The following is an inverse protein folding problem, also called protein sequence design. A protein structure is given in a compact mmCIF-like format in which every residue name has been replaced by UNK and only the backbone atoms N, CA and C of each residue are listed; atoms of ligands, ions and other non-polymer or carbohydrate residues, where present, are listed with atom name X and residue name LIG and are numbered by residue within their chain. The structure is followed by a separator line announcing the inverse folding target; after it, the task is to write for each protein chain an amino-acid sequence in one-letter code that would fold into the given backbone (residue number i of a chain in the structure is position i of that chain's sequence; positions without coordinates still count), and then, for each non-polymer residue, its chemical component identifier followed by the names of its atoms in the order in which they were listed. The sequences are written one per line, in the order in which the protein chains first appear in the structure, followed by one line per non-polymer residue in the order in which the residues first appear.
data_IF_216228679180
#
_entry.id   IF_216228679180
#
_cell.length_a   1.000
_cell.length_b   1.000
_cell.length_c   1.000
_cell.angle_alpha   90.00
_cell.angle_beta   90.00
_cell.angle_gamma   90.00
#
_symmetry.space_group_name_H-M   'P 1'
#
loop_
_entity.id
_entity.type
_entity.pdbx_description
1 polymer ?
#
# COMPACT_ATOMS: atom_id res chain seq x y z
N UNK A 1 -25.46 -29.74 14.14
CA UNK A 1 -25.26 -30.67 15.12
C UNK A 1 -24.12 -31.57 14.75
N UNK A 2 -23.11 -31.93 15.16
CA UNK A 2 -22.24 -32.94 14.84
C UNK A 2 -22.25 -33.95 15.83
N UNK A 3 -21.49 -35.14 14.72
CA UNK A 3 -21.51 -36.16 16.33
C UNK A 3 -19.85 -36.64 15.60
N UNK A 4 -19.00 -37.62 16.66
CA UNK A 4 -18.34 -38.44 16.11
C UNK A 4 -18.82 -39.52 15.28
N UNK A 5 -17.69 -40.98 14.91
CA UNK A 5 -17.54 -41.80 14.09
C UNK A 5 -18.75 -43.09 15.19
N UNK A 6 -18.75 -42.53 16.06
CA UNK A 6 -19.70 -43.42 17.13
C UNK A 6 -20.77 -43.28 17.12
N UNK A 7 -21.21 -41.81 16.70
CA UNK A 7 -22.37 -41.59 16.52
C UNK A 7 -22.85 -40.61 18.31
N UNK A 8 -21.79 -40.11 19.20
CA UNK A 8 -21.49 -39.47 20.12
C UNK A 8 -21.67 -37.60 19.78
N UNK A 9 -22.39 -36.99 20.12
CA UNK A 9 -22.60 -35.67 19.94
C UNK A 9 -21.63 -34.72 20.38
N UNK A 10 -20.72 -34.00 19.35
CA UNK A 10 -19.49 -33.51 19.92
C UNK A 10 -19.37 -32.03 20.01
N UNK A 11 -20.41 -31.40 19.64
CA UNK A 11 -21.31 -30.09 18.91
C UNK A 11 -22.37 -29.95 19.27
N UNK A 12 -22.96 -28.79 19.63
CA UNK A 12 -24.26 -28.69 19.70
C UNK A 12 -25.55 -28.10 18.62
N UNK A 13 -26.50 -27.79 18.88
CA UNK A 13 -26.84 -27.21 16.99
C UNK A 13 -26.88 -26.24 17.02
N UNK A 14 -26.41 -26.04 16.20
CA UNK A 14 -26.20 -24.70 15.58
C UNK A 14 -27.39 -23.42 14.49
N UNK A 15 -27.59 -22.76 14.20
CA UNK A 15 -28.69 -22.06 13.66
C UNK A 15 -27.60 -21.24 12.09
N UNK A 16 -28.20 -22.07 11.29
CA UNK A 16 -27.62 -20.76 10.10
C UNK A 16 -28.50 -20.19 9.49
N UNK A 17 -27.88 -18.91 8.90
CA UNK A 17 -28.49 -17.78 8.34
C UNK A 17 -27.80 -17.89 6.96
N UNK A 18 -28.63 -17.23 5.92
CA UNK A 18 -28.57 -17.13 4.56
C UNK A 18 -26.56 -16.80 4.51
N UNK A 19 -26.41 -15.39 5.14
CA UNK A 19 -24.93 -15.24 4.77
C UNK A 19 -23.92 -15.50 5.74
N UNK A 20 -24.09 -16.89 7.02
CA UNK A 20 -23.26 -17.28 7.41
C UNK A 20 -22.27 -18.21 6.72
N UNK A 21 -20.61 -18.08 7.03
CA UNK A 21 -19.99 -19.26 6.26
C UNK A 21 -19.99 -20.47 6.92
N UNK A 22 -20.78 -21.28 7.72
CA UNK A 22 -21.40 -22.45 8.27
C UNK A 22 -22.46 -22.59 6.98
N UNK A 23 -23.34 -21.88 6.79
CA UNK A 23 -24.30 -22.01 5.67
C UNK A 23 -23.48 -22.62 4.44
N UNK A 24 -23.09 -21.59 3.99
CA UNK A 24 -22.16 -21.91 2.66
C UNK A 24 -21.46 -23.57 3.24
N UNK A 25 -20.86 -23.80 4.07
CA UNK A 25 -19.74 -25.05 3.96
C UNK A 25 -20.88 -26.56 4.21
N UNK A 26 -22.04 -26.08 4.87
CA UNK A 26 -23.39 -27.16 4.68
C UNK A 26 -24.16 -27.17 3.57
N UNK A 27 -23.87 -26.45 2.91
CA UNK A 27 -24.19 -26.68 1.61
C UNK A 27 -23.95 -27.47 0.50
N UNK A 28 -22.66 -26.99 0.46
CA UNK A 28 -21.18 -28.05 0.18
C UNK A 28 -21.69 -29.37 0.64
N UNK A 29 -21.48 -29.35 1.82
CA UNK A 29 -21.45 -31.13 2.38
C UNK A 29 -22.84 -31.61 1.88
N UNK A 30 -23.80 -30.83 2.23
CA UNK A 30 -25.31 -31.51 2.36
C UNK A 30 -25.95 -31.23 0.75
N UNK A 31 -25.06 -30.92 -0.14
CA UNK A 31 -26.02 -30.65 -1.60
C UNK A 31 -27.21 -29.73 -1.58
N UNK A 32 -27.37 -29.17 -0.80
CA UNK A 32 -28.47 -28.79 -0.56
C UNK A 32 -28.63 -27.06 -0.54
N UNK A 33 -28.64 -26.70 -1.37
CA UNK A 33 -29.55 -24.81 -1.18
C UNK A 33 -29.92 -24.48 -0.07
N UNK A 34 -29.31 -23.75 0.65
CA UNK A 34 -29.92 -23.50 2.51
C UNK A 34 -30.15 -22.15 2.09
N UNK A 35 -29.72 -20.88 1.26
CA UNK A 35 -30.11 -19.37 1.44
C UNK A 35 -30.68 -19.32 0.36
N UNK A 36 -31.16 -19.95 -0.78
CA UNK A 36 -32.16 -19.69 -1.70
C UNK A 36 -31.83 -19.39 -2.76
N UNK A 37 -30.05 -19.51 -3.11
CA UNK A 37 -29.42 -18.09 -3.97
C UNK A 37 -29.21 -18.75 -5.54
N UNK A 38 -29.73 -20.15 -5.66
CA UNK A 38 -29.79 -21.24 -6.74
C UNK A 38 -27.98 -21.49 -6.78
N UNK A 39 -26.72 -21.10 -5.63
CA UNK A 39 -25.21 -21.80 -6.03
C UNK A 39 -25.42 -22.67 -4.65
N UNK A 40 -23.99 -24.21 -4.81
CA UNK A 40 -23.91 -24.53 -3.31
C UNK A 40 -22.91 -23.86 -3.31
N UNK A 41 -22.74 -23.22 -1.86
CA UNK A 41 -21.89 -22.54 -1.09
C UNK A 41 -21.79 -21.10 -1.54
N UNK A 42 -20.68 -20.43 -1.65
CA UNK A 42 -21.07 -19.01 -1.83
C UNK A 42 -20.79 -18.37 -3.16
N UNK A 43 -21.72 -17.61 -3.17
CA UNK A 43 -22.07 -16.90 -4.46
C UNK A 43 -21.57 -15.91 -4.92
N UNK A 44 -20.42 -15.75 -5.22
CA UNK A 44 -19.13 -15.38 -5.40
C UNK A 44 -19.04 -14.58 -7.27
N UNK A 45 -18.82 -13.46 -7.33
CA UNK A 45 -18.56 -12.45 -8.86
C UNK A 45 -17.06 -11.90 -8.42
N UNK A 46 -16.32 -11.88 -9.80
CA UNK A 46 -15.23 -11.56 -9.78
C UNK A 46 -15.19 -10.23 -10.32
N UNK A 47 -14.63 -9.35 -9.81
CA UNK A 47 -14.73 -7.51 -9.38
C UNK A 47 -14.28 -7.13 -11.06
N UNK A 48 -14.82 -6.37 -11.60
CA UNK A 48 -14.38 -5.98 -12.90
C UNK A 48 -13.78 -4.68 -12.65
N UNK A 49 -12.46 -5.12 -12.73
CA UNK A 49 -10.96 -4.07 -13.02
C UNK A 49 -11.11 -2.81 -13.69
N UNK A 50 -11.56 -3.27 -14.91
CA UNK A 50 -11.34 -2.59 -15.98
C UNK A 50 -13.11 -1.72 -16.44
N UNK A 51 -13.84 -2.42 -16.22
CA UNK A 51 -14.75 -1.56 -15.70
C UNK A 51 -15.04 -0.44 -14.56
N UNK A 52 -14.08 -0.58 -13.19
CA UNK A 52 -13.92 0.14 -12.95
C UNK A 52 -12.64 1.62 -13.14
N UNK A 53 -11.70 0.98 -13.62
CA UNK A 53 -11.06 2.08 -14.09
C UNK A 53 -11.12 2.33 -15.19
N UNK A 54 -11.59 2.19 -16.26
CA UNK A 54 -12.49 2.86 -17.33
C UNK A 54 -13.56 3.98 -16.97
N UNK A 55 -14.46 3.46 -16.05
CA UNK A 55 -15.19 4.83 -15.46
C UNK A 55 -14.58 5.64 -14.54
N UNK A 56 -13.28 5.44 -14.26
CA UNK A 56 -13.06 6.74 -13.11
C UNK A 56 -11.50 6.86 -14.38
N UNK A 57 -11.71 7.08 -15.37
CA UNK A 57 -10.17 7.43 -16.58
C UNK A 57 -9.12 7.11 -15.84
N UNK A 58 -9.13 5.93 -15.22
CA UNK A 58 -7.45 5.57 -14.79
C UNK A 58 -6.73 4.96 -15.37
N UNK A 59 -5.53 4.88 -16.18
CA UNK A 59 -4.64 4.09 -16.94
C UNK A 59 -4.63 2.87 -16.01
N UNK A 60 -4.61 1.54 -17.38
CA UNK A 60 -3.98 0.38 -17.13
C UNK A 60 -3.27 -0.16 -17.79
N UNK A 61 -1.85 -0.34 -17.27
CA UNK A 61 -0.30 -1.16 -17.83
C UNK A 61 -1.01 -2.50 -17.60
N UNK A 62 -1.08 -3.40 -18.60
CA UNK A 62 -1.08 -4.67 -18.78
C UNK A 62 -0.03 -5.19 -19.44
N UNK A 63 0.80 -5.75 -18.21
CA UNK A 63 2.52 -6.45 -17.91
C UNK A 63 2.31 -7.87 -17.31
N UNK A 64 0.81 -8.69 -17.83
CA UNK A 64 0.21 -10.12 -17.22
C UNK A 64 1.07 -10.29 -15.84
N UNK A 65 1.04 -9.47 -14.81
CA UNK A 65 1.60 -9.75 -13.64
C UNK A 65 0.03 -10.51 -12.88
N UNK A 66 -0.52 -10.35 -13.07
CA UNK A 66 -1.98 -10.90 -12.49
C UNK A 66 -1.94 -12.55 -12.35
N UNK A 67 -1.91 -12.43 -10.94
CA UNK A 67 -1.63 -13.80 -10.36
C UNK A 67 -2.42 -14.22 -9.14
N UNK A 68 -3.31 -13.12 -8.85
CA UNK A 68 -5.01 -13.35 -8.26
C UNK A 68 -6.02 -13.03 -8.43
N UNK A 69 -6.99 -13.63 -7.78
CA UNK A 69 -8.66 -13.21 -8.41
C UNK A 69 -9.19 -12.52 -7.80
N UNK A 70 -9.33 -11.03 -7.70
CA UNK A 70 -10.48 -10.58 -6.39
C UNK A 70 -11.94 -10.98 -6.88
N UNK A 71 -12.47 -11.62 -5.42
CA UNK A 71 -14.12 -12.34 -5.88
C UNK A 71 -14.96 -11.63 -4.29
N UNK A 72 -16.07 -10.93 -4.71
CA UNK A 72 -17.25 -10.78 -4.17
C UNK A 72 -18.34 -11.99 -3.33
N UNK A 73 -18.19 -12.39 -2.67
CA UNK A 73 -20.07 -12.58 -2.15
C UNK A 73 -20.68 -11.46 -2.35
N UNK A 74 -21.84 -11.96 -3.22
CA UNK A 74 -22.80 -11.53 -4.14
C UNK A 74 -24.26 -11.14 -2.51
N UNK A 75 -23.96 -11.92 -1.64
CA UNK A 75 -24.83 -11.71 -0.61
C UNK A 75 -24.10 -10.77 0.64
N UNK A 76 -23.16 -11.36 0.65
CA UNK A 76 -22.75 -10.98 2.01
C UNK A 76 -21.54 -9.27 1.88
N UNK A 77 -20.87 -9.60 0.45
CA UNK A 77 -20.23 -8.32 0.07
C UNK A 77 -18.62 -8.51 0.75
N UNK A 78 -18.37 -9.98 1.21
CA UNK A 78 -17.46 -10.33 1.90
C UNK A 78 -16.14 -10.28 1.23
N UNK A 79 -14.99 -10.05 0.55
CA UNK A 79 -14.17 -10.14 -0.38
C UNK A 79 -13.13 -11.42 0.62
N UNK A 80 -12.93 -12.22 -0.98
CA UNK A 80 -12.63 -13.35 -1.07
C UNK A 80 -11.20 -13.09 -1.75
N UNK A 81 -10.36 -14.07 -2.21
CA UNK A 81 -9.72 -14.04 -3.18
C UNK A 81 -8.83 -15.59 -3.70
N UNK A 82 -8.74 -15.93 -4.71
CA UNK A 82 -8.54 -17.34 -5.43
C UNK A 82 -6.71 -16.90 -5.98
N UNK A 83 -6.45 -18.09 -6.44
CA UNK A 83 -5.22 -18.14 -7.40
C UNK A 83 -5.67 -18.26 -8.79
N UNK A 84 -5.18 -17.53 -9.63
CA UNK A 84 -6.02 -17.33 -11.03
C UNK A 84 -5.46 -18.78 -12.05
N UNK A 85 -4.61 -19.23 -11.10
CA UNK A 85 -4.54 -20.88 -11.48
C UNK A 85 -5.76 -21.95 -11.26
N UNK A 86 -6.22 -21.61 -9.91
CA UNK A 86 -7.00 -22.28 -9.16
C UNK A 86 -7.90 -21.90 -8.74
N UNK A 87 -9.28 -21.24 -9.24
CA UNK A 87 -10.45 -20.36 -9.24
C UNK A 87 -11.40 -20.88 -7.70
N UNK A 88 -11.02 -22.18 -7.88
CA UNK A 88 -11.61 -22.96 -6.77
C UNK A 88 -11.08 -22.95 -5.39
N UNK A 89 -9.69 -22.79 -5.02
CA UNK A 89 -9.70 -22.52 -3.70
C UNK A 89 -9.34 -20.88 -3.13
N UNK A 90 -11.38 -20.67 -3.10
CA UNK A 90 -11.20 -19.17 -2.61
C UNK A 90 -10.70 -19.45 -0.90
N UNK A 91 -10.20 -17.84 -0.43
CA UNK A 91 -9.71 -17.72 0.78
C UNK A 91 -10.20 -16.08 1.08
N UNK A 92 -11.32 -16.05 2.34
CA UNK A 92 -11.61 -15.17 2.65
C UNK A 92 -10.71 -14.12 3.29
N UNK A 93 -10.43 -12.86 3.11
CA UNK A 93 -10.07 -11.68 3.97
C UNK A 93 -10.71 -11.45 5.40
N UNK A 94 -10.17 -11.16 5.87
CA UNK A 94 -10.19 -10.91 7.37
C UNK A 94 -9.92 -9.57 7.81
N UNK A 95 -10.52 -9.26 9.33
CA UNK A 95 -10.29 -7.72 9.99
C UNK A 95 -9.13 -9.09 11.09
N UNK A 96 -8.78 -8.07 11.86
CA UNK A 96 -7.51 -8.07 13.00
C UNK A 96 -8.69 -9.19 14.06
N UNK A 97 -9.70 -9.00 14.15
CA UNK A 97 -11.04 -9.31 15.30
C UNK A 97 -11.21 -10.87 14.53
N UNK A 98 -10.58 -11.32 13.56
CA UNK A 98 -11.45 -12.77 12.94
C UNK A 98 -12.84 -12.51 11.88
N UNK A 99 -13.06 -11.21 12.27
CA UNK A 99 -14.50 -11.24 10.95
C UNK A 99 -13.87 -10.76 9.75
N UNK A 100 -15.20 -11.41 8.99
CA UNK A 100 -14.73 -11.08 7.33
C UNK A 100 -14.44 -9.76 6.95
N UNK A 101 -13.96 -9.51 5.93
CA UNK A 101 -13.43 -8.30 5.51
C UNK A 101 -14.24 -7.64 4.59
N UNK A 102 -15.34 -6.76 4.79
CA UNK A 102 -16.48 -6.08 3.63
C UNK A 102 -15.88 -4.85 3.95
N UNK A 103 -16.11 -4.26 2.93
CA UNK A 103 -15.13 -2.59 2.54
C UNK A 103 -16.71 -1.92 3.07
N UNK A 104 -16.07 -0.71 3.41
CA UNK A 104 -17.36 0.36 4.12
C UNK A 104 -18.01 0.73 2.29
N UNK A 105 -19.01 1.39 2.67
CA UNK A 105 -20.18 2.01 1.65
C UNK A 105 -19.51 2.91 0.35
N UNK A 106 -18.09 3.63 1.22
CA UNK A 106 -17.16 4.42 0.82
C UNK A 106 -16.20 3.57 -0.01
N UNK A 107 -16.17 3.00 0.13
CA UNK A 107 -14.65 1.98 -0.25
C UNK A 107 -15.28 1.02 -1.37
N UNK A 108 -14.19 1.07 -2.45
CA UNK A 108 -14.71 -0.08 -3.41
C UNK A 108 -13.36 -0.92 -3.40
N UNK A 109 -13.12 -1.92 -3.00
CA UNK A 109 -11.76 -2.82 -3.90
C UNK A 109 -11.85 -3.19 -5.16
N UNK A 110 -10.50 -3.07 -5.61
CA UNK A 110 -10.27 -3.09 -7.35
C UNK A 110 -9.40 -3.74 -7.93
N UNK A 111 -8.52 -4.61 -6.80
CA UNK A 111 -7.90 -5.44 -7.33
C UNK A 111 -6.68 -6.29 -6.17
N UNK A 112 -6.45 -7.21 -6.58
CA UNK A 112 -5.85 -8.35 -5.49
C UNK A 112 -4.72 -8.68 -5.85
N UNK A 113 -3.39 -8.35 -5.20
CA UNK A 113 -2.13 -9.28 -6.06
C UNK A 113 -1.09 -9.76 -4.48
N UNK A 114 -0.40 -10.61 -5.15
CA UNK A 114 0.62 -11.17 -4.28
C UNK A 114 2.05 -11.12 -4.53
N UNK A 115 2.98 -9.84 -3.69
CA UNK A 115 4.11 -9.64 -3.97
C UNK A 115 5.09 -10.13 -3.36
N UNK A 116 6.46 -9.88 -3.66
CA UNK A 116 7.35 -10.85 -4.13
C UNK A 116 7.51 -11.10 -2.55
N UNK A 117 7.24 -10.47 -1.62
CA UNK A 117 7.07 -11.16 0.09
C UNK A 117 6.54 -12.58 0.72
N UNK A 118 5.41 -12.65 -0.52
CA UNK A 118 4.60 -13.26 -0.25
C UNK A 118 3.26 -12.92 0.32
N UNK A 119 3.03 -11.91 0.67
CA UNK A 119 2.09 -11.07 1.22
C UNK A 119 0.69 -10.56 0.23
N UNK A 120 -0.73 -11.06 0.67
CA UNK A 120 -1.53 -10.19 -0.27
C UNK A 120 -2.02 -9.00 -0.04
N UNK A 121 -1.84 -8.26 -1.26
CA UNK A 121 -2.32 -6.95 -1.20
C UNK A 121 -3.66 -6.77 -1.65
N UNK A 122 -4.29 -6.42 -1.34
CA UNK A 122 -5.74 -5.40 -2.11
C UNK A 122 -5.67 -4.09 -2.02
N UNK A 123 -5.49 -3.33 -2.75
CA UNK A 123 -5.73 -2.16 -3.93
C UNK A 123 -6.89 -1.75 -3.67
N UNK A 124 -7.34 -0.76 -2.61
CA UNK A 124 -8.66 -0.16 -2.77
C UNK A 124 -8.93 1.23 -2.81
N UNK A 125 -9.90 2.11 -3.51
CA UNK A 125 -10.46 3.24 -3.28
C UNK A 125 -11.44 3.41 -2.59
N UNK A 126 -10.99 5.01 -1.88
CA UNK A 126 -11.64 5.53 -1.08
C UNK A 126 -12.59 6.91 -1.81
N UNK A 127 -14.05 6.88 -1.49
CA UNK A 127 -14.12 8.37 -1.60
C UNK A 127 -13.80 9.46 -0.12
N UNK A 128 -14.14 10.59 -0.41
CA UNK A 128 -13.81 11.46 0.33
C UNK A 128 -14.91 11.35 1.02
N UNK A 129 -14.55 11.20 2.33
CA UNK A 129 -15.94 11.40 3.52
C UNK A 129 -16.01 11.50 4.69
N UNK A 130 -16.81 11.23 5.71
CA UNK A 130 -16.66 11.16 7.33
C UNK A 130 -17.11 9.31 7.31
N UNK A 131 -15.68 8.81 8.04
CA UNK A 131 -15.67 7.71 8.04
C UNK A 131 -15.58 7.82 10.35
N UNK A 132 -16.35 6.68 10.23
CA UNK A 132 -16.74 6.31 11.84
C UNK A 132 -15.46 5.12 12.01
N UNK A 133 -14.45 5.21 12.78
CA UNK A 133 -13.88 4.86 13.28
C UNK A 133 -13.74 3.88 14.79
N UNK A 134 -13.28 3.16 15.04
CA UNK A 134 -13.79 2.83 16.59
C UNK A 134 -12.42 2.84 17.28
N UNK A 135 -11.98 3.46 17.66
CA UNK A 135 -10.42 3.59 18.14
C UNK A 135 -10.65 2.79 20.08
N UNK A 136 -9.60 2.59 20.35
CA UNK A 136 -9.49 2.36 21.71
C UNK A 136 -9.10 3.35 22.25
N UNK A 137 -9.64 4.09 23.25
CA UNK A 137 -9.23 5.01 24.37
C UNK A 137 -9.03 4.22 26.01
N UNK A 138 -8.06 4.86 26.08
CA UNK A 138 -7.54 4.15 27.68
C UNK A 138 -8.31 4.99 28.81
N UNK A 139 -9.27 5.13 29.15
CA UNK A 139 -10.51 5.77 30.56
C UNK A 139 -9.78 5.29 31.54
N UNK A 140 -9.19 6.01 32.45
CA UNK A 140 -9.34 6.33 33.68
C UNK A 140 -10.17 6.40 34.96
N UNK A 141 -10.80 5.15 35.40
CA UNK A 141 -11.60 5.98 36.57
C UNK A 141 -11.12 5.69 37.99
N UNK A 142 -11.44 6.41 38.85
CA UNK A 142 -11.54 5.97 40.45
C UNK A 142 -12.33 5.40 40.86
N UNK A 143 -12.18 4.45 41.41
CA UNK A 143 -12.84 2.58 41.84
C UNK A 143 -12.35 2.64 43.78
N UNK A 144 -13.46 2.91 44.69
CA UNK A 144 -13.04 2.48 45.64
C UNK A 144 -13.03 0.89 46.18
N UNK A 145 -12.13 0.74 46.80
CA UNK A 145 -11.79 -0.52 47.05
C UNK A 145 -13.06 -1.15 48.28
N UNK A 146 -13.27 -2.46 48.89
CA UNK A 146 -14.41 -2.15 50.10
C UNK A 146 -13.83 -1.91 51.37
N UNK A 147 -12.82 -1.62 51.68
CA UNK A 147 -11.96 -0.97 52.24
C UNK A 147 -11.80 0.93 52.41
N UNK A 148 -12.86 1.20 51.64
CA UNK A 148 -12.79 2.60 51.21
C UNK A 148 -11.54 3.44 50.58
N UNK A 149 -10.33 2.90 50.25
CA UNK A 149 -9.53 3.52 49.67
C UNK A 149 -9.63 3.22 48.16
N UNK A 150 -8.75 4.72 47.57
CA UNK A 150 -9.54 4.94 46.36
C UNK A 150 -7.82 4.32 45.65
N UNK A 151 -8.46 3.54 44.19
CA UNK A 151 -7.10 3.19 43.39
C UNK A 151 -7.80 3.84 41.91
N UNK A 152 -6.98 3.92 41.25
CA UNK A 152 -7.09 4.86 39.66
C UNK A 152 -7.12 3.25 39.13
N UNK A 153 -8.16 2.52 38.26
CA UNK A 153 -8.08 1.58 37.00
C UNK A 153 -8.01 2.27 35.57
N UNK A 154 -7.32 1.85 34.87
CA UNK A 154 -7.69 2.34 33.43
C UNK A 154 -8.46 1.04 32.59
N UNK A 155 -9.40 1.30 31.99
CA UNK A 155 -9.84 0.35 31.25
C UNK A 155 -9.94 0.98 29.62
N UNK A 156 -9.98 -0.32 28.44
CA UNK A 156 -9.93 0.32 27.43
C UNK A 156 -11.26 0.39 26.80
N UNK A 157 -11.74 1.48 26.66
CA UNK A 157 -13.02 1.89 25.97
C UNK A 157 -12.72 1.86 24.71
N UNK A 158 -13.65 1.08 23.78
CA UNK A 158 -14.20 1.28 22.22
C UNK A 158 -14.88 2.65 22.22
N UNK A 159 -14.66 3.79 21.56
CA UNK A 159 -15.02 5.20 21.47
C UNK A 159 -15.06 5.26 19.98
N UNK A 160 -16.27 5.67 19.54
CA UNK A 160 -16.04 5.93 17.92
C UNK A 160 -15.70 7.24 17.80
N UNK A 161 -14.93 7.46 16.74
CA UNK A 161 -14.32 8.79 16.33
C UNK A 161 -14.88 8.96 14.85
N UNK A 162 -15.21 10.31 14.86
CA UNK A 162 -15.24 10.36 12.98
C UNK A 162 -13.92 10.95 12.60
N UNK A 163 -13.60 10.22 11.83
CA UNK A 163 -12.46 10.78 10.87
C UNK A 163 -12.64 11.18 9.53
N UNK A 164 -12.39 12.16 9.05
CA UNK A 164 -12.53 12.56 7.92
C UNK A 164 -11.29 11.62 6.89
N UNK A 165 -11.84 11.43 5.99
CA UNK A 165 -10.91 10.75 5.27
C UNK A 165 -10.85 11.07 3.66
N UNK A 166 -9.50 11.62 3.33
CA UNK A 166 -9.28 12.35 2.05
C UNK A 166 -9.84 11.19 0.95
N UNK A 167 -10.45 11.53 -0.32
CA UNK A 167 -10.50 10.63 -1.15
C UNK A 167 -8.77 9.87 -1.75
N UNK A 168 -8.95 8.77 -2.63
CA UNK A 168 -7.40 7.97 -2.89
C UNK A 168 -7.14 6.64 -2.51
N UNK A 169 -6.34 6.11 -3.00
CA UNK A 169 -5.89 4.39 -3.13
C UNK A 169 -5.31 4.38 -1.79
N UNK A 170 -5.62 2.93 -1.32
CA UNK A 170 -5.39 2.46 -0.17
C UNK A 170 -4.80 1.06 -0.16
N UNK A 171 -4.16 0.68 0.29
CA UNK A 171 -3.39 -1.07 0.57
C UNK A 171 -3.90 -1.64 1.80
N UNK A 172 -4.33 -2.64 1.25
CA UNK A 172 -4.23 -3.58 3.13
C UNK A 172 -3.65 -4.56 2.64
N UNK A 173 -2.80 -5.27 3.42
CA UNK A 173 -2.18 -6.34 3.52
C UNK A 173 -2.33 -7.64 4.42
N UNK A 174 -2.36 -8.69 3.88
CA UNK A 174 -3.11 -9.79 4.25
C UNK A 174 -1.50 -11.02 4.62
N UNK A 175 -1.75 -11.92 5.24
CA UNK A 175 -0.75 -12.98 4.84
C UNK A 175 -1.49 -14.12 3.78
N UNK A 176 -0.70 -14.95 3.69
CA UNK A 176 -1.02 -16.31 2.13
C UNK A 176 -3.05 -16.69 3.20
N UNK A 177 -3.15 -16.79 4.37
CA UNK A 177 -4.78 -17.17 4.49
C UNK A 177 -5.57 -16.21 5.07
N UNK A 178 -4.85 -14.86 4.19
CA UNK A 178 -6.31 -13.84 4.16
C UNK A 178 -5.81 -13.27 5.62
N UNK A 179 -5.69 -13.32 6.75
CA UNK A 179 -5.16 -12.45 8.03
C UNK A 179 -4.50 -11.97 7.62
N UNK A 180 -4.84 -10.33 8.35
CA UNK A 180 -4.54 -9.00 8.53
C UNK A 180 -3.11 -8.97 8.66
N UNK A 181 -1.90 -8.38 8.11
CA UNK A 181 -0.34 -8.42 8.64
C UNK A 181 -0.19 -7.38 8.68
N UNK A 182 -0.47 -6.14 8.00
CA UNK A 182 -0.27 -4.71 8.41
C UNK A 182 -1.63 -3.76 8.28
N UNK A 183 -1.26 -2.24 8.38
CA UNK A 183 -1.66 -1.59 8.82
C UNK A 183 -2.04 -0.79 7.43
N UNK A 184 -3.95 -0.64 7.40
CA UNK A 184 -3.87 -0.04 5.76
C UNK A 184 -2.87 1.28 6.12
N UNK A 185 -2.55 1.33 4.11
CA UNK A 185 -1.47 2.28 3.89
C UNK A 185 -2.43 3.07 2.64
N UNK A 186 -2.23 4.47 2.81
CA UNK A 186 -2.81 5.54 2.13
C UNK A 186 -1.16 5.84 0.87
N UNK A 187 -2.03 5.78 -0.03
CA UNK A 187 -0.63 5.88 -1.18
C UNK A 187 -0.87 7.71 -1.55
N UNK A 188 0.23 8.24 -1.92
CA UNK A 188 0.48 9.62 -2.23
C UNK A 188 1.25 9.27 -3.26
N UNK A 189 0.85 10.36 -4.48
CA UNK A 189 1.43 10.16 -5.52
C UNK A 189 2.90 10.30 -5.86
N UNK A 190 3.63 11.01 -5.10
CA UNK A 190 5.36 10.80 -4.57
C UNK A 190 5.89 10.32 -4.08
N UNK A 191 5.33 8.92 -3.41
CA UNK A 191 5.57 8.13 -2.40
C UNK A 191 5.56 6.67 -3.27
N UNK A 192 7.15 6.56 -2.67
CA UNK A 192 7.92 5.08 -2.62
C UNK A 192 7.06 4.09 -2.96
N UNK A 193 5.87 3.52 -2.31
CA UNK A 193 4.65 2.90 -2.31
C UNK A 193 3.49 2.64 -2.91
N UNK A 194 3.57 4.26 -3.64
CA UNK A 194 3.18 4.29 -4.74
C UNK A 194 2.96 3.52 -6.30
N UNK A 195 4.95 3.91 -6.25
CA UNK A 195 5.51 3.36 -7.70
C UNK A 195 5.23 1.58 -7.32
N UNK A 196 5.70 1.21 -6.35
CA UNK A 196 5.45 -0.62 -6.00
C UNK A 196 4.46 -0.85 -6.34
N UNK A 197 2.99 -0.19 -5.60
CA UNK A 197 1.63 -0.31 -6.23
C UNK A 197 1.79 -0.55 -7.60
N UNK A 198 2.17 0.95 -8.31
CA UNK A 198 1.31 0.68 -9.46
C UNK A 198 2.18 -0.44 -10.54
N UNK A 199 3.52 -1.26 -10.13
CA UNK A 199 3.98 -2.47 -10.97
C UNK A 199 3.40 -3.56 -10.20
N UNK A 200 3.00 -3.51 -9.13
CA UNK A 200 2.42 -4.71 -8.25
C UNK A 200 0.91 -4.83 -9.26
N UNK A 201 0.04 -3.79 -9.46
CA UNK A 201 -0.84 -3.98 -9.59
C UNK A 201 -1.41 -3.66 -11.27
N UNK A 202 -0.83 -3.10 -11.79
CA UNK A 202 -0.52 -2.74 -13.44
C UNK A 202 -1.61 -1.53 -13.51
N UNK A 203 -1.70 -0.29 -13.02
CA UNK A 203 -2.69 0.18 -12.44
C UNK A 203 -1.89 1.77 -12.58
N UNK A 204 -2.00 3.08 -13.16
CA UNK A 204 -1.60 4.03 -12.73
C UNK A 204 -2.45 4.87 -11.92
N UNK A 205 -1.63 4.93 -10.30
CA UNK A 205 -2.60 5.61 -9.07
C UNK A 205 -1.69 6.81 -9.25
N UNK A 206 -1.19 7.45 -10.04
CA UNK A 206 -0.69 8.88 -9.50
C UNK A 206 -1.07 10.04 -10.81
N UNK A 207 -1.26 9.63 -12.12
CA UNK A 207 -1.93 10.04 -12.77
C UNK A 207 -0.42 10.75 -13.97
N UNK A 208 0.61 9.82 -14.03
CA UNK A 208 1.64 10.19 -14.99
C UNK A 208 2.24 9.73 -15.92
N UNK A 209 1.58 9.05 -16.12
CA UNK A 209 0.69 7.61 -17.57
C UNK A 209 2.62 6.79 -17.56
N UNK A 210 2.66 6.79 -16.57
CA UNK A 210 4.14 5.73 -16.19
C UNK A 210 3.70 4.85 -15.20
N UNK A 211 4.11 3.56 -15.40
CA UNK A 211 4.03 2.58 -14.71
C UNK A 211 5.54 2.30 -13.15
N UNK A 212 4.61 2.74 -12.33
CA UNK A 212 6.33 3.04 -11.45
C UNK A 212 7.09 4.87 -11.28
N UNK A 213 7.66 4.86 -11.24
CA UNK A 213 8.66 5.88 -11.23
C UNK A 213 9.00 6.54 -12.22
N UNK A 214 8.47 7.61 -12.60
CA UNK A 214 8.51 8.39 -13.55
C UNK A 214 9.96 9.42 -13.77
N UNK A 215 10.70 8.52 -14.17
CA UNK A 215 12.76 8.79 -13.99
C UNK A 215 12.87 9.54 -15.26
N UNK A 216 13.80 10.37 -14.88
CA UNK A 216 14.43 11.17 -15.90
C UNK A 216 16.10 11.00 -15.85
N UNK A 217 16.70 10.38 -16.98
CA UNK A 217 17.84 10.43 -16.97
C UNK A 217 18.86 11.68 -16.68
N UNK A 218 20.03 11.91 -16.31
CA UNK A 218 20.07 13.38 -16.15
C UNK A 218 21.14 13.78 -17.08
N UNK A 219 20.93 14.64 -18.09
CA UNK A 219 21.99 14.82 -19.15
C UNK A 219 23.54 15.37 -18.92
N UNK A 220 24.05 14.29 -18.44
CA UNK A 220 25.77 14.92 -18.27
C UNK A 220 26.75 15.49 -19.06
N UNK A 221 26.65 15.71 -20.34
CA UNK A 221 27.33 15.45 -21.78
C UNK A 221 26.87 17.24 -21.72
N UNK A 222 25.66 17.47 -21.54
CA UNK A 222 25.27 18.76 -21.93
C UNK A 222 25.57 19.65 -20.64
N UNK A 223 25.97 19.02 -19.55
CA UNK A 223 26.48 20.15 -18.36
C UNK A 223 27.67 20.01 -18.27
N UNK A 224 28.62 19.34 -18.62
CA UNK A 224 29.43 19.14 -18.34
C UNK A 224 30.18 20.19 -19.29
N UNK A 225 29.57 20.32 -21.45
CA UNK A 225 29.52 21.17 -22.20
C UNK A 225 28.89 22.60 -21.47
N UNK A 226 28.18 22.43 -21.06
CA UNK A 226 27.66 24.49 -20.41
C UNK A 226 28.81 24.47 -19.21
N UNK A 227 29.70 23.85 -19.01
CA UNK A 227 30.03 24.38 -17.77
C UNK A 227 31.21 24.51 -18.31
N UNK A 228 31.89 24.34 -19.19
CA UNK A 228 33.60 24.22 -20.04
C UNK A 228 33.92 23.08 -19.19
N UNK A 229 33.86 22.14 -18.65
CA UNK A 229 34.34 20.95 -18.65
C UNK A 229 35.05 20.19 -19.41
N UNK A 230 35.67 18.98 -19.58
CA UNK A 230 35.67 17.63 -20.34
C UNK A 230 35.84 17.03 -19.52
N UNK A 231 35.09 16.12 -20.15
CA UNK A 231 34.87 14.35 -19.87
C UNK A 231 36.19 13.69 -20.51
N UNK A 232 36.53 13.04 -19.51
CA UNK A 232 37.96 12.66 -20.19
C UNK A 232 37.75 10.87 -19.31
N UNK A 233 37.54 10.06 -19.58
CA UNK A 233 36.75 8.44 -19.58
C UNK A 233 36.53 7.31 -19.79
N UNK A 234 35.97 5.97 -19.76
CA UNK A 234 35.26 5.40 -20.03
C UNK A 234 33.90 5.10 -20.04
N UNK A 235 32.98 4.48 -21.05
CA UNK A 235 31.80 4.39 -20.69
C UNK A 235 31.26 4.38 -19.24
N UNK A 236 30.38 5.30 -18.60
CA UNK A 236 29.42 4.96 -17.25
C UNK A 236 29.06 3.01 -17.13
N UNK A 237 29.41 2.99 -16.37
CA UNK A 237 28.55 1.54 -15.86
C UNK A 237 26.93 1.77 -14.97
N UNK A 238 27.01 2.94 -14.47
CA UNK A 238 25.36 3.28 -13.74
C UNK A 238 25.16 4.61 -14.77
N UNK A 239 23.94 5.14 -14.35
CA UNK A 239 23.46 6.11 -14.82
C UNK A 239 22.77 6.89 -13.62
N UNK A 240 22.80 8.32 -13.24
CA UNK A 240 22.12 8.94 -12.82
C UNK A 240 20.32 9.39 -12.78
N UNK A 241 19.87 8.79 -12.20
CA UNK A 241 18.27 9.37 -12.81
C UNK A 241 17.83 10.27 -11.52
N UNK A 242 16.91 10.99 -12.13
CA UNK A 242 16.33 11.51 -11.29
C UNK A 242 14.59 11.60 -11.06
N UNK A 243 13.98 11.10 -10.16
CA UNK A 243 12.57 11.16 -10.27
C UNK A 243 11.66 12.37 -10.42
N UNK A 244 11.01 12.52 -11.15
CA UNK A 244 10.52 13.69 -12.13
C UNK A 244 9.32 14.69 -10.97
N UNK A 245 8.88 14.17 -10.14
CA UNK A 245 7.65 13.47 -9.13
C UNK A 245 8.56 14.70 -7.74
N UNK A 246 9.04 13.51 -7.18
CA UNK A 246 10.03 13.89 -6.06
C UNK A 246 11.26 14.25 -6.24
N UNK A 247 11.87 14.91 -6.86
CA UNK A 247 13.60 14.82 -6.84
C UNK A 247 13.91 14.11 -6.94
N UNK A 248 13.88 12.54 -6.23
CA UNK A 248 14.41 11.96 -5.71
C UNK A 248 15.70 11.19 -6.44
N UNK A 249 16.86 10.96 -6.32
CA UNK A 249 18.02 10.60 -7.11
C UNK A 249 17.96 8.78 -7.04
N UNK A 250 17.72 8.41 -8.29
CA UNK A 250 18.87 7.03 -8.39
C UNK A 250 19.87 6.67 -8.96
N UNK A 251 20.45 5.54 -8.58
CA UNK A 251 21.33 5.34 -10.14
C UNK A 251 20.66 3.85 -10.22
N UNK A 252 20.81 3.38 -11.94
CA UNK A 252 20.92 2.35 -12.73
C UNK A 252 21.30 1.96 -13.48
N UNK A 253 21.88 0.81 -14.09
CA UNK A 253 22.83 0.30 -14.55
C UNK A 253 22.38 0.85 -16.35
N UNK A 254 23.81 1.51 -16.43
CA UNK A 254 23.43 1.94 -18.41
C UNK A 254 23.52 1.03 -18.77
N UNK A 255 23.22 -0.04 -18.89
CA UNK A 255 22.48 -1.28 -19.97
C UNK A 255 21.40 -1.86 -19.96
N UNK A 256 20.87 -0.93 -18.56
CA UNK A 256 19.46 -1.70 -18.25
C UNK A 256 18.91 -0.87 -17.01
N UNK A 257 18.10 0.60 -17.20
CA UNK A 257 17.30 1.44 -16.46
C UNK A 257 16.39 0.87 -15.74
N UNK A 258 16.16 0.01 -15.82
CA UNK A 258 14.44 -0.85 -14.97
C UNK A 258 15.24 -1.16 -13.86
N UNK A 259 16.72 -1.39 -13.74
CA UNK A 259 17.61 -2.14 -12.20
C UNK A 259 17.88 -0.44 -11.71
N UNK A 260 16.60 -0.21 -11.22
CA UNK A 260 16.47 1.46 -10.40
C UNK A 260 16.82 0.97 -8.37
N UNK A 261 18.18 1.88 -8.63
CA UNK A 261 18.68 1.87 -7.08
C UNK A 261 18.28 3.09 -6.59
N UNK A 262 17.19 3.45 -5.49
CA UNK A 262 17.35 4.60 -4.77
C UNK A 262 18.37 4.74 -4.12
N UNK A 263 18.98 6.00 -4.29
CA UNK A 263 20.09 6.94 -3.30
C UNK A 263 19.30 7.15 -1.75
N UNK A 264 19.85 6.79 -0.46
CA UNK A 264 19.32 7.15 0.33
C UNK A 264 20.14 7.90 1.61
N UNK A 265 19.53 8.67 2.53
CA UNK A 265 20.40 9.28 3.10
C UNK A 265 20.48 8.28 4.75
N UNK A 266 21.50 8.73 5.80
CA UNK A 266 21.99 7.66 6.46
C UNK A 266 21.01 7.16 7.60
N UNK A 267 19.82 7.98 7.97
CA UNK A 267 18.52 7.74 8.18
C UNK A 267 17.10 6.72 7.43
N UNK A 268 18.01 6.32 5.80
CA UNK A 268 17.01 5.58 5.25
C UNK A 268 15.90 6.85 4.26
N UNK A 269 15.97 8.20 4.71
CA UNK A 269 15.27 8.86 4.18
C UNK A 269 16.07 8.71 2.10
N UNK A 270 14.90 9.29 1.45
CA UNK A 270 15.33 9.12 0.34
C UNK A 270 16.32 10.55 -0.13
N UNK A 271 17.56 10.59 -0.69
CA UNK A 271 18.16 11.29 -1.35
C UNK A 271 17.67 12.63 -2.39
N UNK A 272 17.85 13.45 -2.09
CA UNK A 272 17.46 14.42 -2.99
C UNK A 272 18.42 15.81 -2.90
N UNK A 273 18.33 16.31 -3.87
CA UNK A 273 19.73 17.28 -4.28
C UNK A 273 19.40 18.43 -3.63
N UNK A 274 20.19 18.74 -2.46
CA UNK A 274 20.39 20.31 -1.68
C UNK A 274 19.87 21.80 -2.93
N UNK A 275 19.55 22.16 -2.42
CA UNK A 275 18.98 24.06 -3.02
C UNK A 275 20.34 23.89 -2.89
N UNK A 276 20.70 24.33 -4.55
CA UNK A 276 22.36 24.65 -5.49
C UNK A 276 23.58 23.73 -5.35
N UNK A 277 22.71 22.93 -5.16
CA UNK A 277 23.69 21.35 -5.31
C UNK A 277 22.68 20.66 -6.87
N UNK A 278 23.76 20.22 -7.81
CA UNK A 278 23.30 19.62 -9.14
C UNK A 278 24.00 18.26 -8.83
N UNK A 279 23.25 17.02 -8.70
CA UNK A 279 23.71 16.14 -8.99
C UNK A 279 23.90 15.73 -10.63
N UNK A 280 25.57 15.01 -10.61
CA UNK A 280 25.82 15.28 -11.88
C UNK A 280 25.87 14.02 -12.43
N UNK A 281 26.38 12.77 -11.97
CA UNK A 281 26.89 11.38 -12.08
C UNK A 281 26.93 10.67 -11.06
N UNK A 282 27.00 9.31 -11.00
CA UNK A 282 27.07 8.44 -10.09
C UNK A 282 27.92 6.89 -10.60
N UNK A 283 28.79 6.44 -9.89
CA UNK A 283 29.49 5.45 -10.07
C UNK A 283 30.04 4.83 -9.07
N UNK A 284 30.25 3.25 -9.65
CA UNK A 284 30.18 2.36 -8.70
C UNK A 284 31.72 2.41 -9.04
N UNK A 285 32.80 2.26 -7.68
CA UNK A 285 34.01 2.45 -7.45
C UNK A 285 34.87 0.85 -7.22
N UNK A 286 35.64 0.92 -7.47
CA UNK A 286 36.40 -0.46 -7.39
C UNK A 286 35.89 -1.53 -5.79
N UNK A 287 35.76 -0.74 -4.81
CA UNK A 287 35.31 -1.43 -3.72
C UNK A 287 33.88 -1.52 -3.63
N UNK A 288 33.28 -1.30 -4.47
CA UNK A 288 32.06 -1.75 -4.55
C UNK A 288 30.46 -0.88 -3.59
N UNK A 289 31.42 0.69 -3.52
CA UNK A 289 30.15 1.98 -2.91
C UNK A 289 29.89 2.43 -4.73
N UNK A 290 28.51 3.18 -4.32
CA UNK A 290 28.23 4.18 -5.36
C UNK A 290 28.84 4.86 -4.80
N UNK A 291 29.20 6.42 -5.75
CA UNK A 291 29.21 7.84 -5.49
C UNK A 291 28.93 8.64 -6.04
N UNK A 292 28.21 9.74 -5.63
CA UNK A 292 27.82 10.38 -6.48
C UNK A 292 28.70 11.72 -6.26
N UNK A 293 28.94 12.64 -7.52
CA UNK A 293 29.40 13.59 -8.19
C UNK A 293 27.95 14.72 -8.07
N UNK A 294 28.49 15.84 -7.48
CA UNK A 294 27.48 17.05 -7.49
C UNK A 294 28.32 17.88 -7.66
N UNK A 295 27.94 19.08 -8.16
CA UNK A 295 28.28 20.62 -8.43
C UNK A 295 27.61 21.36 -7.55
N UNK A 296 28.23 22.36 -6.70
CA UNK A 296 27.65 23.20 -6.04
C UNK A 296 27.80 24.60 -6.85
N UNK A 297 26.85 25.28 -6.79
CA UNK A 297 26.75 27.11 -7.23
C UNK A 297 27.13 27.92 -6.18
N UNK A 298 28.37 29.14 -6.44
CA UNK A 298 28.37 29.50 -5.06
C UNK A 298 27.70 30.86 -5.05
N UNK A 299 27.07 30.75 -3.45
CA UNK A 299 26.01 31.85 -3.20
C UNK A 299 26.46 32.75 -2.89
N UNK A 300 26.48 34.17 -3.00
CA UNK A 300 26.71 35.07 -2.49
C UNK A 300 25.88 34.88 -1.11
N UNK A 301 25.81 34.96 0.06
CA UNK A 301 25.44 35.44 1.54
C UNK A 301 25.31 37.15 1.33
N UNK A 302 24.79 38.00 0.84
CA UNK A 302 24.34 39.39 1.73
C UNK A 302 24.06 39.29 2.94
N UNK A 303 24.98 39.53 4.24
CA UNK A 303 24.26 39.73 5.15
C UNK A 303 24.24 41.35 5.64
N UNK A 304 23.02 41.74 5.91
CA UNK A 304 22.67 42.75 6.03
C UNK A 304 23.40 43.42 7.42
N UNK A 305 24.19 43.75 7.40
CA UNK A 305 24.53 44.58 8.82
C UNK A 305 23.76 45.93 8.82
N UNK A 306 22.35 45.87 10.07
CA UNK A 306 22.43 46.85 10.34
C UNK A 306 23.14 47.93 11.78
N UNK A 307 23.84 48.56 11.22
CA UNK A 307 24.29 49.78 12.28
C UNK A 307 23.32 50.48 12.69
N UNK A 308 23.17 50.33 13.97
CA UNK A 308 23.03 51.02 15.12
C UNK A 308 23.44 52.21 15.20
N UNK A 309 23.30 53.60 14.74
CA UNK A 309 23.91 54.67 14.73
C UNK A 309 23.55 55.48 15.91
N UNK A 310 24.58 55.25 17.05
CA UNK A 310 23.83 56.22 17.91
C UNK A 310 23.92 57.60 17.97
N UNK A 311 22.46 58.75 17.95
CA UNK A 311 22.89 60.05 17.45
C UNK A 311 23.34 60.29 19.68
N UNK A 312 24.28 61.45 19.56
CA UNK A 312 24.82 61.69 20.49
C UNK A 312 24.48 63.37 20.85
#
# INVERSE_FOLDING_TARGET
TSFDSSGKLIHETTTLNAADPLTYEAEKLFGLDLNNDDVLGRNVQEFDRDAFTTANDIEVFDDGSDNKTLLIDKNSGEILFSDLSDPSLQKLLTYYDGSSFVPASTQTAIDIEQSDDGSIKLLSYREAGDSINVVTKKVSKKVKDSRGRTRTVSEEVFAPVTQYSEAGFYIDSFDENGNPNQKTIRLNAADPLTYEAEKLFGIDLNDDDVQGRNVQEFDRDAFITDKGFYHVGTDNIQTLLTDIQSGELLSANSSDISTQTLLTNKNGSSFVSAPYHTAIDVEQSDDGYLRLLSFVEAHQTTKKVSKKIKDS
#
